data_IF_677334051838
#
_entry.id   IF_677334051838
#
_cell.length_a   1.000
_cell.length_b   1.000
_cell.length_c   1.000
_cell.angle_alpha   90.00
_cell.angle_beta   90.00
_cell.angle_gamma   90.00
#
_symmetry.space_group_name_H-M   'P 1'
#
loop_
_entity.id
_entity.type
_entity.pdbx_description
1 polymer ?
#
# COMPACT_ATOMS: atom_id res chain seq x y z
N UNK A 1 -0.68 45.72 32.20
CA UNK A 1 -0.93 46.80 30.83
C UNK A 1 0.37 46.73 30.00
N UNK A 2 0.26 45.44 28.93
CA UNK A 2 -0.13 45.89 27.59
C UNK A 2 0.40 44.76 26.67
N UNK A 3 -0.03 44.18 26.17
CA UNK A 3 -0.64 44.02 24.87
C UNK A 3 -1.79 42.31 24.36
N UNK A 4 -3.14 42.30 24.37
CA UNK A 4 -3.35 42.32 23.32
C UNK A 4 -3.05 41.25 22.36
N UNK A 5 -3.27 39.92 22.42
CA UNK A 5 -4.43 39.60 21.28
C UNK A 5 -3.74 39.54 19.97
N UNK A 6 -3.75 37.88 19.72
CA UNK A 6 -3.95 37.08 18.14
C UNK A 6 -4.59 36.05 19.18
N UNK A 7 -5.86 36.26 19.26
CA UNK A 7 -7.01 34.82 18.93
C UNK A 7 -6.69 34.73 17.22
N UNK A 8 -5.99 33.51 17.01
CA UNK A 8 -6.06 32.82 15.56
C UNK A 8 -7.07 32.41 15.53
N UNK A 9 -8.12 32.99 15.13
CA UNK A 9 -9.51 32.37 14.86
C UNK A 9 -9.12 31.09 13.75
N UNK A 10 -9.55 29.89 14.15
CA UNK A 10 -9.76 28.93 13.45
C UNK A 10 -11.19 29.26 12.79
N UNK A 11 -10.63 29.48 11.72
CA UNK A 11 -11.76 29.98 10.57
C UNK A 11 -12.53 28.03 10.35
N UNK A 12 -13.71 27.73 11.03
CA UNK A 12 -14.18 26.88 10.59
C UNK A 12 -14.72 27.27 9.04
N UNK A 13 -14.15 26.44 8.32
CA UNK A 13 -14.93 26.80 6.96
C UNK A 13 -16.42 25.94 6.81
N UNK A 14 -17.74 26.18 7.34
CA UNK A 14 -18.73 25.52 7.04
C UNK A 14 -18.85 26.15 5.71
N UNK A 15 -18.90 24.97 4.66
CA UNK A 15 -19.60 24.85 3.34
C UNK A 15 -19.05 23.74 3.16
N UNK A 16 -20.15 22.98 2.90
CA UNK A 16 -20.73 21.80 2.42
C UNK A 16 -18.72 20.95 2.21
N UNK A 17 -18.41 20.40 2.63
CA UNK A 17 -17.01 19.48 2.31
C UNK A 17 -16.79 18.64 1.21
N UNK A 18 -17.19 19.06 0.31
CA UNK A 18 -17.36 18.12 -1.30
C UNK A 18 -16.10 17.74 -1.64
N UNK A 19 -15.13 18.51 -1.56
CA UNK A 19 -13.40 17.92 -1.12
C UNK A 19 -13.04 16.89 -0.16
N UNK A 20 -14.02 16.58 0.66
CA UNK A 20 -13.61 15.86 1.58
C UNK A 20 -14.46 14.32 1.51
N UNK A 21 -15.54 14.57 0.71
CA UNK A 21 -15.96 13.49 0.07
C UNK A 21 -15.23 13.21 -0.99
N UNK A 22 -15.09 13.95 -2.30
CA UNK A 22 -14.35 13.89 -2.97
C UNK A 22 -12.91 13.11 -3.08
N UNK A 23 -12.12 13.46 -1.62
CA UNK A 23 -11.23 12.88 -1.44
C UNK A 23 -10.97 11.56 -0.53
N UNK A 24 -12.46 11.01 -0.05
CA UNK A 24 -12.39 9.99 -0.01
C UNK A 24 -12.72 9.07 -0.37
N UNK A 25 -13.56 8.93 -1.68
CA UNK A 25 -13.73 8.48 -2.51
C UNK A 25 -12.94 8.79 -3.92
N UNK A 26 -12.67 9.39 -3.78
CA UNK A 26 -11.61 9.84 -5.04
C UNK A 26 -10.58 9.22 -5.69
N UNK A 27 -9.89 8.24 -4.92
CA UNK A 27 -9.40 7.13 -5.34
C UNK A 27 -10.06 6.13 -6.43
N UNK A 28 -11.46 5.34 -5.76
CA UNK A 28 -12.29 4.91 -6.71
C UNK A 28 -13.16 5.78 -7.55
N UNK A 29 -13.72 6.60 -8.20
CA UNK A 29 -13.31 7.71 -9.12
C UNK A 29 -11.72 8.29 -9.99
N UNK A 30 -10.97 8.44 -9.65
CA UNK A 30 -9.73 7.74 -10.55
C UNK A 30 -9.77 6.63 -11.12
N UNK A 31 -9.99 5.67 -10.34
CA UNK A 31 -9.65 4.24 -11.22
C UNK A 31 -10.74 4.06 -11.89
N UNK A 32 -11.88 4.69 -11.94
CA UNK A 32 -13.37 4.60 -12.58
C UNK A 32 -12.57 5.13 -13.95
N UNK A 33 -12.39 6.31 -14.21
CA UNK A 33 -11.33 6.63 -15.16
C UNK A 33 -10.83 6.16 -15.43
N UNK A 34 -9.26 5.74 -15.54
CA UNK A 34 -8.29 5.31 -15.61
C UNK A 34 -8.78 4.06 -16.14
N UNK A 35 -9.62 3.14 -15.56
CA UNK A 35 -10.17 2.06 -16.66
C UNK A 35 -10.96 2.26 -17.29
N UNK A 36 -11.85 2.89 -17.94
CA UNK A 36 -12.35 3.90 -18.90
C UNK A 36 -11.65 3.95 -20.23
N UNK A 37 -10.38 4.67 -19.85
CA UNK A 37 -9.59 5.08 -21.01
C UNK A 37 -8.87 3.90 -21.16
N UNK A 38 -8.14 3.43 -20.46
CA UNK A 38 -7.33 2.16 -20.70
C UNK A 38 -8.39 0.77 -21.17
N UNK A 39 -9.70 0.84 -21.51
CA UNK A 39 -10.45 0.07 -21.86
C UNK A 39 -11.06 0.45 -23.53
N UNK A 40 -10.67 1.77 -23.83
CA UNK A 40 -11.07 2.37 -25.18
C UNK A 40 -9.47 2.45 -26.01
N UNK A 41 -8.46 2.44 -25.14
CA UNK A 41 -7.49 2.81 -25.83
C UNK A 41 -6.61 1.15 -26.13
N UNK A 42 -6.37 0.27 -25.08
CA UNK A 42 -6.44 -0.94 -25.04
C UNK A 42 -7.22 -2.09 -25.22
N UNK A 43 -7.83 -2.55 -26.53
CA UNK A 43 -8.49 -3.44 -26.33
C UNK A 43 -8.49 -5.46 -25.49
N UNK A 44 -7.12 -5.64 -25.62
CA UNK A 44 -6.80 -6.68 -25.02
C UNK A 44 -6.82 -6.44 -23.30
N UNK A 45 -7.23 -5.13 -23.03
CA UNK A 45 -7.72 -4.47 -21.50
C UNK A 45 -8.91 -5.72 -20.92
N UNK A 46 -10.15 -5.13 -21.35
CA UNK A 46 -10.78 -5.87 -21.10
C UNK A 46 -11.03 -7.58 -22.04
N UNK A 47 -10.20 -7.82 -22.32
CA UNK A 47 -10.05 -9.40 -22.73
C UNK A 47 -10.27 -10.13 -21.21
N UNK A 48 -11.04 -11.22 -21.21
CA UNK A 48 -11.36 -12.12 -20.17
C UNK A 48 -10.34 -12.44 -19.24
N UNK A 49 -9.30 -12.98 -20.31
CA UNK A 49 -7.75 -13.32 -19.51
C UNK A 49 -7.04 -12.31 -19.42
N UNK A 50 -6.63 -10.87 -19.31
CA UNK A 50 -6.44 -9.71 -18.66
C UNK A 50 -7.00 -9.42 -17.43
N UNK A 51 -8.58 -9.55 -17.64
CA UNK A 51 -9.75 -9.00 -16.69
C UNK A 51 -9.12 -10.72 -15.36
N UNK A 52 -8.69 -11.66 -15.67
CA UNK A 52 -8.79 -12.68 -14.62
C UNK A 52 -7.39 -12.79 -14.13
N UNK A 53 -6.50 -12.24 -14.80
CA UNK A 53 -5.19 -12.17 -14.40
C UNK A 53 -4.96 -10.90 -13.61
N UNK A 54 -5.57 -10.02 -13.78
CA UNK A 54 -6.01 -8.32 -12.97
C UNK A 54 -6.70 -8.86 -11.50
N UNK A 55 -7.68 -9.74 -11.93
CA UNK A 55 -8.72 -10.12 -10.51
C UNK A 55 -7.64 -11.02 -9.84
N UNK A 56 -6.70 -11.95 -10.17
CA UNK A 56 -6.08 -12.49 -9.74
C UNK A 56 -4.87 -12.04 -8.71
N UNK A 57 -4.35 -11.01 -9.29
CA UNK A 57 -3.34 -10.39 -8.79
C UNK A 57 -4.08 -9.52 -7.72
N UNK A 58 -5.07 -8.81 -7.48
CA UNK A 58 -5.72 -7.91 -6.98
C UNK A 58 -6.42 -9.04 -5.60
N UNK A 59 -6.77 -10.30 -5.87
CA UNK A 59 -7.60 -10.83 -4.79
C UNK A 59 -6.16 -11.43 -3.65
N UNK A 60 -4.90 -11.73 -4.43
CA UNK A 60 -4.02 -12.09 -3.50
C UNK A 60 -3.39 -10.59 -2.54
N UNK A 61 -3.36 -9.61 -2.82
CA UNK A 61 -3.44 -7.75 -1.99
C UNK A 61 -4.58 -7.88 -1.25
N UNK A 62 -5.63 -8.20 -1.94
CA UNK A 62 -6.97 -8.39 -0.83
C UNK A 62 -6.66 -9.06 0.11
N UNK A 63 -6.40 -10.72 -0.04
CA UNK A 63 -6.68 -11.60 1.15
C UNK A 63 -5.20 -10.81 2.34
N UNK A 64 -4.67 -10.70 1.52
CA UNK A 64 -3.24 -10.21 2.58
C UNK A 64 -3.41 -9.08 3.44
N UNK A 65 -4.60 -7.92 2.68
CA UNK A 65 -5.11 -6.90 3.67
C UNK A 65 -5.84 -7.30 4.83
N UNK A 66 -6.86 -8.36 4.17
CA UNK A 66 -7.61 -8.81 5.15
C UNK A 66 -6.85 -9.24 6.48
N UNK A 67 -5.85 -10.48 6.69
CA UNK A 67 -5.50 -10.73 7.52
C UNK A 67 -4.49 -9.81 8.25
N UNK A 68 -3.98 -8.67 7.28
CA UNK A 68 -3.54 -7.67 8.08
C UNK A 68 -4.33 -6.83 9.11
N UNK A 69 -5.98 -6.93 8.28
CA UNK A 69 -6.68 -6.30 9.40
C UNK A 69 -7.41 -7.06 11.06
N UNK A 70 -7.47 -8.09 10.94
CA UNK A 70 -7.44 -9.44 11.92
C UNK A 70 -6.69 -9.54 12.83
N UNK A 71 -5.41 -9.30 11.92
CA UNK A 71 -3.83 -9.16 13.27
C UNK A 71 -3.83 -7.60 13.78
N UNK A 72 -4.50 -6.38 13.09
CA UNK A 72 -4.46 -5.48 14.03
C UNK A 72 -5.55 -5.49 14.98
N UNK A 73 -6.65 -6.30 14.77
CA UNK A 73 -7.49 -6.23 15.83
C UNK A 73 -7.25 -7.30 17.14
N UNK A 74 -6.33 -8.01 16.68
CA UNK A 74 -6.19 -8.88 18.12
C UNK A 74 -4.73 -8.11 18.94
N UNK A 75 -4.71 -6.57 18.89
CA UNK A 75 -3.77 -6.24 19.58
C UNK A 75 -2.39 -6.82 19.83
N UNK A 76 -1.99 -7.22 19.43
CA UNK A 76 -0.54 -7.82 19.37
C UNK A 76 0.43 -7.12 18.36
N UNK A 77 0.98 -6.60 18.11
CA UNK A 77 2.61 -5.95 17.99
C UNK A 77 2.53 -6.96 16.92
N UNK A 78 1.63 -7.27 15.59
CA UNK A 78 1.52 -8.57 14.71
C UNK A 78 3.03 -8.49 13.67
N UNK A 79 4.14 -9.18 14.05
CA UNK A 79 5.40 -8.90 13.21
C UNK A 79 5.02 -9.91 12.28
N UNK A 80 4.23 -10.99 12.04
CA UNK A 80 3.71 -11.84 11.28
C UNK A 80 4.67 -11.33 9.84
N UNK A 81 3.65 -10.85 9.30
CA UNK A 81 3.44 -10.49 7.77
C UNK A 81 4.70 -9.63 7.93
N UNK A 82 5.20 -8.56 8.60
CA UNK A 82 6.17 -7.72 8.63
C UNK A 82 7.93 -9.11 8.52
N UNK A 83 7.81 -10.27 9.15
CA UNK A 83 8.66 -11.19 8.75
C UNK A 83 8.79 -12.09 8.21
N UNK A 84 7.65 -12.47 7.23
CA UNK A 84 6.96 -12.99 6.10
C UNK A 84 7.57 -12.41 5.01
N UNK A 85 7.48 -11.14 4.81
CA UNK A 85 7.71 -10.06 3.66
C UNK A 85 9.17 -10.29 3.99
N UNK A 86 9.86 -10.19 4.95
CA UNK A 86 11.35 -10.04 5.08
C UNK A 86 12.02 -11.24 4.56
N UNK A 87 11.37 -12.48 5.15
CA UNK A 87 11.84 -13.90 4.72
C UNK A 87 11.84 -14.55 3.17
N UNK A 88 10.60 -14.10 2.86
CA UNK A 88 10.51 -13.75 1.55
C UNK A 88 11.25 -13.19 0.35
N UNK A 89 11.78 -11.49 0.64
CA UNK A 89 12.59 -11.08 0.35
C UNK A 89 13.99 -11.78 0.53
N UNK A 90 14.38 -12.18 1.03
CA UNK A 90 15.39 -12.61 1.90
C UNK A 90 15.78 -13.89 0.59
N UNK A 91 14.30 -14.56 0.45
CA UNK A 91 14.83 -16.27 -0.05
C UNK A 91 15.00 -15.70 -1.59
N UNK A 92 14.01 -14.47 -2.04
CA UNK A 92 14.10 -14.02 -3.82
C UNK A 92 15.53 -13.54 -3.67
N UNK A 93 16.32 -13.34 -3.04
CA UNK A 93 17.37 -12.49 -2.87
C UNK A 93 18.69 -13.23 -3.10
N UNK A 94 18.61 -14.94 -2.19
CA UNK A 94 19.17 -15.66 -1.94
C UNK A 94 19.07 -16.51 -3.51
N UNK A 95 17.94 -16.25 -3.79
CA UNK A 95 17.58 -17.53 -5.04
C UNK A 95 18.50 -16.58 -6.50
N UNK A 96 18.21 -15.37 -6.84
CA UNK A 96 19.06 -14.28 -7.53
C UNK A 96 20.61 -14.63 -7.85
N UNK A 97 20.48 -14.53 -6.44
CA UNK A 97 22.59 -14.71 -6.17
C UNK A 97 22.99 -15.82 -6.28
N UNK A 98 22.29 -16.84 -6.52
CA UNK A 98 22.75 -18.11 -6.85
C UNK A 98 22.82 -19.28 -5.93
N UNK A 99 21.93 -18.94 -4.80
CA UNK A 99 21.63 -20.19 -3.36
C UNK A 99 23.02 -19.88 -2.26
N UNK A 100 23.61 -18.98 -2.87
CA UNK A 100 24.90 -18.65 -1.66
C UNK A 100 24.60 -17.58 -1.03
N UNK A 101 23.66 -16.65 -1.69
CA UNK A 101 23.77 -15.18 -1.14
C UNK A 101 23.40 -15.08 0.20
N UNK A 102 22.64 -15.93 0.80
CA UNK A 102 21.76 -16.03 2.09
C UNK A 102 22.46 -16.03 2.97
N UNK A 103 23.67 -16.78 2.99
CA UNK A 103 24.71 -17.10 4.16
C UNK A 103 25.81 -15.98 4.59
N UNK A 104 25.71 -15.26 2.89
CA UNK A 104 26.54 -14.23 2.61
C UNK A 104 26.37 -13.17 2.88
N UNK A 105 24.90 -12.77 2.67
CA UNK A 105 24.13 -11.36 2.82
C UNK A 105 23.81 -11.29 4.43
N UNK A 106 24.12 -12.63 5.36
CA UNK A 106 23.87 -12.73 6.72
C UNK A 106 25.39 -11.98 7.34
N UNK A 107 26.43 -12.56 7.09
CA UNK A 107 28.03 -11.65 7.67
C UNK A 107 27.90 -10.19 6.93
N UNK A 108 28.02 -9.80 5.73
CA UNK A 108 27.95 -8.90 5.10
C UNK A 108 27.09 -7.50 6.15
N UNK A 109 25.81 -8.14 5.86
CA UNK A 109 24.68 -6.85 6.95
C UNK A 109 25.62 -6.83 8.51
N UNK A 110 25.92 -7.66 9.27
CA UNK A 110 26.38 -7.10 10.67
C UNK A 110 27.60 -6.35 10.48
N UNK A 111 28.49 -6.30 8.70
CA UNK A 111 29.09 -5.24 8.94
C UNK A 111 29.41 -3.99 8.79
N UNK A 112 27.98 -4.23 8.01
CA UNK A 112 27.64 -2.44 7.32
C UNK A 112 26.54 -1.95 8.65
N UNK A 113 26.47 -2.35 9.50
CA UNK A 113 25.13 -2.00 10.76
C UNK A 113 25.61 -1.33 11.94
N UNK A 114 27.23 -1.21 11.43
CA UNK A 114 27.57 0.28 12.59
C UNK A 114 27.20 1.50 11.92
#
# INVERSE_FOLDING_TARGET
MTSQSISKSTTRKGGTDWSAYASQFGALGVLIIICIIFAVIEPAFVSPINLFNVLRQVSIYGLLALGMTFVILTGGIDLSVGSLLALSGLVAAAVYKGGTGLLSAGTAGQAAGF
#
